data_IF_774998660695
#
_entry.id   IF_774998660695
#
_cell.length_a   1.000
_cell.length_b   1.000
_cell.length_c   1.000
_cell.angle_alpha   90.00
_cell.angle_beta   90.00
_cell.angle_gamma   90.00
#
_symmetry.space_group_name_H-M   'P 1'
#
loop_
_entity.id
_entity.type
_entity.pdbx_description
1 polymer ?
#
# COMPACT_ATOMS: atom_id res chain seq x y z
N UNK A 1 3.64 26.91 -3.12
CA UNK A 1 2.14 26.24 -2.08
C UNK A 1 2.17 27.57 -0.99
N UNK A 2 1.29 28.32 -1.00
CA UNK A 2 1.07 28.77 0.25
C UNK A 2 0.15 28.32 1.12
N UNK A 3 -0.25 28.52 2.28
CA UNK A 3 -0.94 28.18 3.27
C UNK A 3 -2.16 29.78 2.74
N UNK A 4 -3.91 29.00 3.15
CA UNK A 4 -4.95 29.52 3.49
C UNK A 4 -4.92 31.54 3.51
N UNK A 5 -3.40 31.89 4.31
CA UNK A 5 -2.98 33.01 5.35
C UNK A 5 -2.47 33.73 4.61
N UNK A 6 -1.72 33.20 3.16
CA UNK A 6 -0.89 34.36 2.33
C UNK A 6 0.41 33.69 2.31
N UNK A 7 1.08 32.95 3.42
CA UNK A 7 2.54 32.96 4.38
C UNK A 7 3.01 31.75 3.01
N UNK A 8 3.68 32.25 2.78
CA UNK A 8 4.58 30.86 1.12
C UNK A 8 5.71 30.09 2.08
N UNK A 9 5.77 29.17 1.32
CA UNK A 9 6.84 28.06 1.41
C UNK A 9 8.04 28.52 1.92
N UNK A 10 8.45 29.75 2.12
CA UNK A 10 9.09 30.39 2.52
C UNK A 10 9.38 30.35 4.16
N UNK A 11 8.74 30.34 4.93
CA UNK A 11 8.74 30.15 6.26
C UNK A 11 8.57 28.69 6.85
N UNK A 12 8.50 27.57 5.86
CA UNK A 12 7.80 26.59 6.41
C UNK A 12 8.75 25.08 6.06
N UNK A 13 9.37 25.41 4.96
CA UNK A 13 10.45 24.49 5.04
C UNK A 13 9.38 23.10 4.48
N UNK A 14 10.60 21.79 4.59
CA UNK A 14 9.66 20.68 3.61
C UNK A 14 8.82 20.12 4.46
N UNK A 15 8.65 20.23 6.15
CA UNK A 15 7.67 19.82 6.84
C UNK A 15 6.40 19.55 6.53
N UNK A 16 5.98 21.19 6.37
CA UNK A 16 4.84 21.52 6.04
C UNK A 16 4.44 21.25 4.70
N UNK A 17 5.13 20.81 3.20
CA UNK A 17 4.82 20.14 2.59
C UNK A 17 4.96 18.66 2.38
N UNK A 18 5.15 18.01 3.57
CA UNK A 18 5.10 16.47 3.33
C UNK A 18 3.63 16.37 4.93
N UNK A 19 3.19 17.77 5.17
CA UNK A 19 2.33 17.68 6.06
C UNK A 19 0.79 18.11 4.83
N UNK A 20 0.87 18.72 3.87
CA UNK A 20 0.18 18.96 3.40
C UNK A 20 -0.27 17.67 2.16
N UNK A 21 0.69 16.80 1.88
CA UNK A 21 0.64 16.09 1.17
C UNK A 21 -0.01 14.51 1.86
N UNK A 22 0.36 14.35 2.72
CA UNK A 22 -0.34 13.44 3.99
C UNK A 22 -2.12 13.88 4.01
N UNK A 23 -2.25 14.58 4.31
CA UNK A 23 -3.88 15.65 4.16
C UNK A 23 -4.62 15.24 3.01
N UNK A 24 -4.11 14.73 2.19
CA UNK A 24 -4.69 14.73 0.81
C UNK A 24 -4.60 12.82 0.48
N UNK A 25 -3.33 11.96 1.38
CA UNK A 25 -3.14 10.75 1.15
C UNK A 25 -4.18 9.67 1.03
N UNK A 26 -5.39 9.74 1.82
CA UNK A 26 -6.67 9.22 1.70
C UNK A 26 -6.74 9.07 0.21
N UNK A 27 -6.77 10.20 -0.94
CA UNK A 27 -7.00 9.91 -2.41
C UNK A 27 -6.23 9.69 -2.93
N UNK A 28 -4.79 10.32 -2.52
CA UNK A 28 -3.83 10.34 -3.86
C UNK A 28 -3.12 9.02 -3.65
N UNK A 29 -3.11 8.31 -1.98
CA UNK A 29 -1.63 7.26 -1.87
C UNK A 29 -0.88 7.10 -1.59
N UNK A 30 -0.32 8.98 -1.50
CA UNK A 30 1.00 9.15 -1.42
C UNK A 30 1.41 9.57 0.06
N UNK A 31 1.62 8.96 0.74
CA UNK A 31 2.91 9.56 1.74
C UNK A 31 3.83 10.34 1.66
N UNK A 32 4.27 11.63 2.21
CA UNK A 32 5.40 12.18 2.25
C UNK A 32 6.46 12.25 4.20
N UNK A 33 7.73 12.43 3.79
CA UNK A 33 8.63 12.11 4.69
C UNK A 33 9.56 13.68 4.53
N UNK A 34 9.60 14.34 5.37
CA UNK A 34 10.15 15.65 5.45
C UNK A 34 11.78 14.78 6.30
N UNK A 35 12.66 14.83 5.50
CA UNK A 35 13.95 14.83 5.90
C UNK A 35 14.93 16.12 6.29
N UNK A 36 14.91 16.75 7.28
CA UNK A 36 15.36 17.63 7.19
C UNK A 36 16.64 17.61 8.40
N UNK A 37 17.03 16.56 8.74
CA UNK A 37 18.65 17.04 9.31
C UNK A 37 19.39 16.90 8.24
N UNK A 38 21.05 17.27 9.18
CA UNK A 38 22.01 17.75 8.47
C UNK A 38 22.70 16.30 8.13
N UNK A 39 22.85 15.71 6.89
CA UNK A 39 23.62 14.00 7.21
C UNK A 39 25.30 14.27 7.15
N UNK A 40 25.56 15.35 7.13
CA UNK A 40 27.37 15.44 6.89
C UNK A 40 27.99 15.30 8.44
N UNK A 41 29.23 15.04 8.42
CA UNK A 41 30.44 15.48 9.62
C UNK A 41 30.35 17.00 9.67
N UNK A 42 29.71 17.16 10.78
CA UNK A 42 30.17 18.84 11.27
C UNK A 42 31.08 18.58 12.17
N UNK A 43 32.45 19.37 12.50
CA UNK A 43 33.08 19.43 13.85
C UNK A 43 33.45 20.95 13.63
N UNK A 44 33.17 21.04 15.32
CA UNK A 44 33.74 22.65 15.97
C UNK A 44 35.00 22.99 16.10
N UNK A 45 35.73 23.41 15.59
CA UNK A 45 37.01 23.61 15.48
C UNK A 45 37.39 24.83 16.32
N UNK A 46 38.30 25.80 17.35
CA UNK A 46 38.82 26.87 18.28
C UNK A 46 38.43 27.50 17.33
N UNK A 47 38.23 28.97 17.57
CA UNK A 47 38.56 30.15 17.36
C UNK A 47 37.63 31.46 17.89
N UNK A 48 37.72 32.91 17.47
CA UNK A 48 36.76 33.63 17.72
C UNK A 48 35.88 33.98 16.58
N UNK A 49 34.63 33.98 16.80
CA UNK A 49 33.76 34.17 15.57
C UNK A 49 34.27 35.52 14.78
N UNK A 50 34.40 35.85 13.72
CA UNK A 50 34.34 37.36 13.12
C UNK A 50 32.86 38.07 12.72
N UNK A 51 32.36 36.88 12.61
CA UNK A 51 31.09 37.16 12.48
C UNK A 51 29.90 37.30 13.43
N UNK A 52 28.23 37.47 13.55
CA UNK A 52 27.71 36.79 14.16
C UNK A 52 27.27 35.28 13.79
N UNK A 53 26.81 34.67 14.46
CA UNK A 53 26.50 33.18 13.68
C UNK A 53 24.92 33.28 13.64
N UNK A 54 24.12 32.76 12.87
CA UNK A 54 23.06 33.20 12.69
C UNK A 54 22.00 31.66 12.28
N UNK A 55 21.04 31.18 12.64
CA UNK A 55 20.10 30.42 12.22
C UNK A 55 18.59 30.96 12.06
N UNK A 56 18.28 30.97 10.88
CA UNK A 56 17.08 31.68 10.60
C UNK A 56 16.75 33.03 11.01
N UNK A 57 18.13 33.91 10.53
CA UNK A 57 18.08 35.32 10.83
C UNK A 57 18.40 35.46 12.59
N UNK A 58 18.28 34.44 13.78
CA UNK A 58 18.41 34.68 15.01
C UNK A 58 19.98 34.71 14.89
N UNK A 59 20.62 35.35 15.52
CA UNK A 59 22.08 35.65 16.64
C UNK A 59 21.94 34.64 17.28
N UNK A 60 22.53 33.42 17.38
CA UNK A 60 22.91 32.15 17.98
C UNK A 60 24.21 32.66 19.23
N UNK A 61 25.33 33.43 18.44
CA UNK A 61 26.37 33.33 19.15
C UNK A 61 26.87 34.91 18.30
N UNK A 62 27.26 36.05 19.02
CA UNK A 62 27.90 37.13 18.33
C UNK A 62 29.27 37.34 17.80
N UNK A 63 29.52 37.99 16.95
CA UNK A 63 30.70 38.53 16.89
C UNK A 63 31.51 38.63 18.24
N UNK A 64 32.84 38.07 17.92
CA UNK A 64 33.76 37.95 19.53
C UNK A 64 33.46 37.27 20.47
N UNK A 65 32.64 36.28 20.22
CA UNK A 65 32.66 35.10 21.12
C UNK A 65 33.69 33.92 20.87
N UNK A 66 33.82 33.25 21.30
CA UNK A 66 34.91 32.19 21.52
C UNK A 66 34.49 31.10 21.53
N UNK A 67 34.97 29.86 20.79
CA UNK A 67 34.90 28.78 20.79
C UNK A 67 35.58 27.42 20.66
N UNK A 68 35.60 26.52 21.40
CA UNK A 68 36.64 25.70 21.81
C UNK A 68 36.00 24.40 20.78
N UNK A 69 37.03 23.54 20.58
CA UNK A 69 37.00 22.37 19.49
C UNK A 69 36.73 21.60 20.10
N UNK A 70 35.54 20.86 19.09
CA UNK A 70 34.43 19.97 19.42
C UNK A 70 33.47 20.49 20.58
N UNK A 71 33.28 21.51 20.88
CA UNK A 71 32.41 22.61 21.63
C UNK A 71 32.88 22.21 22.93
N UNK A 72 33.75 21.80 23.60
CA UNK A 72 34.29 20.98 24.43
C UNK A 72 33.39 21.75 25.89
N UNK A 73 32.85 22.71 25.62
CA UNK A 73 32.13 23.73 26.79
C UNK A 73 30.80 23.84 26.63
N UNK A 74 30.15 22.80 26.12
CA UNK A 74 28.97 23.20 25.25
C UNK A 74 28.30 24.56 24.86
N UNK A 75 29.41 25.32 24.30
CA UNK A 75 28.57 26.52 23.80
C UNK A 75 27.64 26.80 23.11
N UNK A 76 28.28 26.42 22.05
CA UNK A 76 27.53 26.32 20.65
C UNK A 76 26.10 25.34 20.50
N UNK A 77 26.01 24.21 21.00
CA UNK A 77 25.09 23.35 21.53
C UNK A 77 23.97 24.00 22.23
N UNK A 78 24.52 24.63 23.40
CA UNK A 78 23.60 25.07 24.14
C UNK A 78 23.22 26.44 23.35
N UNK A 79 23.70 27.23 22.80
CA UNK A 79 23.74 28.54 22.26
C UNK A 79 21.98 28.06 21.24
N UNK A 80 22.55 26.92 20.67
CA UNK A 80 21.53 26.54 19.30
C UNK A 80 20.12 26.11 20.14
N UNK A 81 20.47 25.56 21.19
CA UNK A 81 18.81 24.81 22.09
C UNK A 81 18.27 25.88 22.84
N UNK A 82 18.69 26.95 23.02
CA UNK A 82 18.24 27.65 23.80
C UNK A 82 17.40 28.84 22.62
N UNK A 83 17.54 28.85 21.65
CA UNK A 83 17.06 29.06 20.25
C UNK A 83 16.00 28.37 19.27
N UNK A 84 15.62 27.06 20.01
CA UNK A 84 15.30 26.26 19.30
C UNK A 84 13.77 26.95 19.40
N UNK A 85 12.92 27.46 19.79
CA UNK A 85 11.54 27.65 19.69
C UNK A 85 11.56 28.47 18.43
N UNK A 86 12.58 29.76 18.30
CA UNK A 86 12.43 30.93 17.20
C UNK A 86 12.99 30.16 15.71
N UNK A 87 14.36 29.18 15.86
CA UNK A 87 14.96 29.01 14.70
C UNK A 87 14.22 27.26 14.32
N UNK A 88 13.45 26.98 14.81
CA UNK A 88 12.87 25.30 14.72
C UNK A 88 14.72 24.20 14.45
N UNK A 89 15.59 25.18 14.74
CA UNK A 89 17.00 23.97 14.93
C UNK A 89 17.14 23.53 16.09
N UNK A 90 17.47 22.44 16.45
CA UNK A 90 18.42 21.87 17.49
C UNK A 90 19.39 20.97 17.14
N UNK A 91 20.46 21.13 18.03
CA UNK A 91 21.91 20.97 17.98
C UNK A 91 21.81 19.68 18.90
N UNK A 92 22.76 18.42 18.53
CA UNK A 92 23.24 17.47 19.60
C UNK A 92 24.57 17.41 19.19
N UNK A 93 25.63 16.85 20.23
CA UNK A 93 26.85 16.43 19.58
C UNK A 93 27.57 15.18 20.38
N UNK A 94 27.79 14.47 19.35
CA UNK A 94 28.18 12.97 19.66
C UNK A 94 29.40 12.68 20.44
N UNK A 95 29.68 11.72 20.84
CA UNK A 95 30.78 11.14 21.73
C UNK A 95 32.10 11.47 20.65
N UNK A 96 32.37 11.67 19.68
CA UNK A 96 33.39 11.62 18.48
C UNK A 96 33.24 13.11 18.43
N UNK A 97 32.77 13.88 18.86
CA UNK A 97 32.65 15.56 18.81
C UNK A 97 32.23 15.41 17.25
N UNK A 98 31.96 15.48 16.40
CA UNK A 98 30.66 15.44 15.74
C UNK A 98 29.42 15.94 16.04
N UNK A 99 29.28 16.93 15.36
CA UNK A 99 28.11 18.12 15.71
C UNK A 99 26.77 17.74 14.75
N UNK A 100 25.72 17.45 15.00
CA UNK A 100 24.22 16.89 14.34
C UNK A 100 23.43 18.39 14.52
N UNK A 101 22.87 18.74 13.62
CA UNK A 101 22.00 19.76 13.53
C UNK A 101 20.53 19.18 12.97
N UNK A 102 19.25 19.16 13.84
CA UNK A 102 18.15 19.05 13.18
C UNK A 102 17.46 19.66 13.40
N UNK A 103 16.11 20.11 12.12
CA UNK A 103 15.15 20.95 12.16
C UNK A 103 14.02 20.15 12.34
N UNK A 104 13.10 20.95 12.92
CA UNK A 104 11.62 20.76 13.02
C UNK A 104 10.78 20.64 11.86
N UNK A 105 11.58 20.68 10.65
CA UNK A 105 10.72 20.72 9.27
C UNK A 105 10.45 21.70 8.46
N UNK A 106 11.29 22.83 9.31
CA UNK A 106 12.01 24.20 8.52
C UNK A 106 13.09 24.07 8.01
N UNK A 107 13.22 24.78 6.93
CA UNK A 107 14.87 24.94 6.34
C UNK A 107 15.55 25.72 7.45
N UNK A 108 16.74 25.01 7.21
CA UNK A 108 18.19 25.85 8.01
C UNK A 108 18.89 26.93 7.40
N UNK A 109 18.62 28.09 7.25
CA UNK A 109 19.27 29.40 6.74
C UNK A 109 20.65 29.56 8.22
N UNK A 110 21.63 29.01 7.50
CA UNK A 110 22.80 29.02 7.71
C UNK A 110 23.75 30.57 7.43
N UNK A 111 24.01 31.10 8.98
CA UNK A 111 25.01 32.27 8.50
C UNK A 111 26.43 32.45 9.18
N UNK A 112 27.44 32.51 9.11
CA UNK A 112 28.57 32.65 10.28
C UNK A 112 29.12 31.26 11.00
N UNK A 113 29.18 30.45 10.02
CA UNK A 113 29.53 29.01 10.55
C UNK A 113 30.83 28.71 10.29
N UNK A 114 31.91 30.06 9.64
CA UNK A 114 32.98 29.71 9.44
C UNK A 114 33.77 29.05 10.09
N UNK A 115 33.89 29.13 11.62
CA UNK A 115 34.70 27.86 12.20
C UNK A 115 34.40 26.71 12.62
N UNK A 116 33.36 26.17 11.74
CA UNK A 116 32.81 24.27 11.44
C UNK A 116 33.27 23.96 10.06
N UNK A 117 33.89 22.94 10.10
CA UNK A 117 34.40 22.44 8.82
C UNK A 117 33.21 21.49 8.59
N UNK A 118 33.18 20.80 7.36
CA UNK A 118 32.42 19.96 7.08
C UNK A 118 30.66 20.74 6.79
N UNK A 119 30.39 22.49 7.69
CA UNK A 119 28.95 22.68 7.24
C UNK A 119 29.53 24.36 6.73
N UNK A 120 28.44 24.52 5.25
CA UNK A 120 29.13 25.75 4.75
C UNK A 120 27.71 26.41 5.03
N UNK A 121 27.85 27.73 5.00
CA UNK A 121 26.44 28.80 5.23
C UNK A 121 25.46 28.85 4.00
N UNK A 122 24.61 29.00 3.99
CA UNK A 122 23.13 29.01 3.21
C UNK A 122 22.20 28.45 4.01
N UNK A 123 20.80 27.99 2.47
CA UNK A 123 19.87 27.70 3.10
C UNK A 123 19.90 25.99 2.89
N UNK A 124 19.35 25.31 3.35
CA UNK A 124 19.36 23.44 3.75
C UNK A 124 18.20 23.31 3.90
N UNK A 125 17.26 23.13 2.87
CA UNK A 125 15.90 22.36 3.08
C UNK A 125 16.10 20.94 3.54
N UNK A 126 16.78 20.11 3.13
CA UNK A 126 16.65 18.64 3.68
C UNK A 126 16.08 18.20 2.07
N UNK A 127 15.70 16.86 2.30
CA UNK A 127 15.33 15.83 1.13
C UNK A 127 13.78 15.56 1.80
N UNK A 128 12.74 15.48 0.57
CA UNK A 128 11.49 15.09 0.40
C UNK A 128 11.26 13.74 -0.06
N UNK A 129 10.64 12.66 1.39
CA UNK A 129 10.53 11.28 0.40
C UNK A 129 9.28 11.11 0.09
N UNK A 130 8.93 10.59 -1.19
CA UNK A 130 7.60 10.17 -1.04
C UNK A 130 7.01 8.62 -1.42
N UNK A 131 6.39 8.25 -0.56
CA UNK A 131 6.10 6.82 -0.35
C UNK A 131 4.51 7.27 -0.72
N UNK A 132 3.95 5.58 -2.24
CA UNK A 132 3.07 5.50 -2.78
C UNK A 132 2.67 3.99 -2.33
N UNK A 133 1.16 3.89 -1.67
CA UNK A 133 1.06 2.67 -1.78
C UNK A 133 0.16 2.05 -2.89
N UNK A 134 0.19 0.80 -3.10
CA UNK A 134 0.28 0.01 -4.26
C UNK A 134 1.12 0.28 -5.35
N UNK A 135 1.02 -0.24 -6.89
CA UNK A 135 1.70 0.07 -7.91
C UNK A 135 1.79 0.48 -8.95
N UNK A 136 1.35 1.87 -8.70
CA UNK A 136 1.49 3.51 -9.57
C UNK A 136 2.62 4.00 -9.25
N UNK A 137 3.08 4.84 -10.21
CA UNK A 137 4.40 5.21 -10.24
C UNK A 137 4.11 6.98 -9.74
N UNK A 138 5.12 7.67 -8.94
CA UNK A 138 4.53 8.60 -8.90
C UNK A 138 4.76 10.13 -9.63
N UNK A 139 4.43 10.46 -10.29
CA UNK A 139 4.36 11.04 -11.70
C UNK A 139 4.85 12.48 -11.11
N UNK A 140 5.81 13.14 -10.98
CA UNK A 140 5.81 14.07 -10.73
C UNK A 140 6.24 15.07 -11.42
N UNK A 141 5.71 16.43 -11.73
CA UNK A 141 6.06 17.09 -13.43
C UNK A 141 6.52 18.70 -12.73
N UNK A 142 7.76 18.78 -13.14
CA UNK A 142 8.21 20.30 -12.99
C UNK A 142 7.50 21.66 -13.19
N UNK A 143 6.03 21.60 -13.44
CA UNK A 143 5.29 22.64 -13.25
C UNK A 143 4.60 22.78 -11.96
N UNK A 144 4.95 21.56 -11.21
CA UNK A 144 4.81 22.05 -9.86
C UNK A 144 5.82 22.13 -8.52
N UNK A 145 7.13 22.41 -9.66
CA UNK A 145 8.73 22.89 -8.91
C UNK A 145 8.68 24.26 -9.29
N UNK A 146 8.70 25.53 -8.42
CA UNK A 146 9.10 27.04 -8.65
C UNK A 146 9.84 26.98 -8.23
N UNK A 147 11.22 26.33 -7.84
CA UNK A 147 12.19 26.97 -6.87
C UNK A 147 13.72 25.55 -7.61
N UNK A 148 14.26 26.92 -7.87
CA UNK A 148 15.61 26.37 -8.75
C UNK A 148 16.82 25.56 -7.89
N UNK A 149 16.56 25.09 -6.35
CA UNK A 149 17.36 24.46 -5.42
C UNK A 149 17.05 22.55 -5.39
N UNK A 150 16.18 21.91 -6.50
CA UNK A 150 15.61 20.41 -6.63
C UNK A 150 16.62 20.24 -8.15
N UNK A 151 17.17 20.87 -8.69
CA UNK A 151 18.15 20.62 -10.27
C UNK A 151 18.97 19.35 -9.67
N UNK A 152 19.35 18.60 -8.47
CA UNK A 152 20.17 17.78 -8.81
C UNK A 152 19.68 16.72 -7.72
N UNK A 153 19.15 16.28 -7.70
CA UNK A 153 18.22 15.06 -7.18
C UNK A 153 18.58 13.66 -8.40
N UNK A 154 19.45 12.88 -8.56
CA UNK A 154 19.16 11.87 -9.60
C UNK A 154 18.41 10.98 -9.08
N UNK A 155 17.74 10.94 -10.21
CA UNK A 155 16.48 9.40 -10.41
C UNK A 155 17.39 8.21 -10.29
N UNK A 156 17.07 7.24 -9.61
CA UNK A 156 16.98 6.05 -8.86
C UNK A 156 15.62 5.86 -8.35
N UNK A 157 14.47 5.48 -8.92
CA UNK A 157 13.65 4.86 -8.34
C UNK A 157 13.95 3.25 -8.43
N UNK A 158 13.60 2.82 -7.43
CA UNK A 158 14.46 1.38 -7.60
C UNK A 158 12.64 0.70 -7.30
N UNK A 159 12.44 -0.11 -8.61
CA UNK A 159 11.31 -0.92 -8.03
C UNK A 159 11.01 -2.20 -7.39
N UNK A 160 10.31 -2.41 -6.72
CA UNK A 160 10.25 -3.34 -6.04
C UNK A 160 10.30 -4.85 -6.43
N UNK A 161 10.08 -4.43 -7.39
CA UNK A 161 10.39 -5.76 -8.49
C UNK A 161 11.53 -6.37 -8.89
N UNK A 162 13.08 -5.31 -8.79
CA UNK A 162 14.42 -5.68 -8.52
C UNK A 162 15.12 -6.43 -7.99
N UNK A 163 14.35 -6.03 -6.43
CA UNK A 163 15.10 -6.96 -5.51
C UNK A 163 14.64 -8.62 -4.97
N UNK A 164 13.98 -9.12 -5.65
CA UNK A 164 13.72 -10.42 -5.22
C UNK A 164 14.41 -11.33 -6.37
N UNK A 165 14.99 -11.24 -7.21
CA UNK A 165 15.73 -11.90 -8.54
C UNK A 165 16.87 -12.54 -7.57
N UNK A 166 17.43 -11.77 -6.59
CA UNK A 166 19.09 -12.28 -6.08
C UNK A 166 19.47 -11.88 -4.97
N UNK A 167 18.52 -11.36 -4.16
CA UNK A 167 18.34 -11.62 -2.90
C UNK A 167 18.08 -12.41 -1.99
N UNK A 168 18.18 -14.13 -0.68
CA UNK A 168 17.29 -14.59 -0.13
C UNK A 168 16.44 -13.23 0.84
N UNK A 169 15.27 -13.64 1.16
CA UNK A 169 14.71 -13.13 1.83
C UNK A 169 14.97 -13.11 3.06
N UNK A 170 15.84 -13.65 3.81
CA UNK A 170 16.84 -13.36 4.58
C UNK A 170 17.59 -12.14 5.01
N UNK A 171 18.57 -12.01 3.76
CA UNK A 171 19.63 -11.18 3.52
C UNK A 171 18.69 -9.59 2.93
N UNK A 172 17.78 -9.21 2.39
CA UNK A 172 16.82 -8.65 2.50
C UNK A 172 16.68 -7.69 3.51
N UNK A 173 16.25 -8.88 4.50
CA UNK A 173 15.03 -8.23 5.99
C UNK A 173 16.45 -7.74 7.13
N UNK A 174 17.32 -9.07 7.22
CA UNK A 174 18.40 -8.42 7.94
C UNK A 174 19.93 -8.92 7.40
N UNK A 175 19.81 -8.57 6.77
CA UNK A 175 21.81 -8.90 6.33
C UNK A 175 22.29 -7.75 5.41
N UNK A 176 23.10 -7.51 5.22
CA UNK A 176 23.38 -6.57 4.07
C UNK A 176 23.42 -6.72 2.73
N UNK A 177 22.92 -6.22 1.43
CA UNK A 177 22.55 -6.50 0.14
C UNK A 177 23.77 -5.26 -0.39
N UNK A 178 24.44 -6.32 -1.19
CA UNK A 178 25.22 -5.56 -2.67
C UNK A 178 23.94 -4.56 -3.17
N UNK A 179 24.08 -3.36 -2.94
CA UNK A 179 23.47 -2.26 -3.98
C UNK A 179 24.21 -2.22 -5.10
N UNK A 180 25.82 -1.89 -5.16
CA UNK A 180 26.14 -1.66 -6.16
C UNK A 180 26.56 -2.78 -7.40
N UNK A 181 26.53 -3.86 -7.36
CA UNK A 181 26.49 -5.59 -8.06
C UNK A 181 27.98 -5.69 -8.21
N UNK A 182 28.54 -5.45 -7.08
CA UNK A 182 29.99 -5.70 -7.18
C UNK A 182 30.89 -6.56 -6.40
N UNK A 183 30.19 -7.29 -6.23
CA UNK A 183 30.08 -9.05 -5.52
C UNK A 183 30.20 -9.03 -4.50
N UNK A 184 30.92 -7.79 -3.32
CA UNK A 184 31.25 -7.72 -2.30
C UNK A 184 30.41 -6.91 -1.16
N UNK A 185 29.92 -7.56 -0.56
CA UNK A 185 29.23 -7.22 0.55
C UNK A 185 30.03 -6.49 1.76
N UNK A 186 29.83 -4.97 1.28
CA UNK A 186 30.91 -4.26 2.16
C UNK A 186 30.39 -3.12 3.24
N UNK A 187 30.63 -2.43 3.77
CA UNK A 187 29.67 -1.36 5.29
C UNK A 187 29.24 -0.06 4.55
N UNK A 188 29.34 0.03 3.55
CA UNK A 188 28.30 1.05 2.68
C UNK A 188 27.27 0.88 2.24
N UNK A 189 27.12 -0.59 1.73
CA UNK A 189 26.42 -1.34 1.58
C UNK A 189 24.83 -1.15 2.45
N UNK A 190 23.51 -1.11 1.32
CA UNK A 190 22.52 -0.90 2.16
C UNK A 190 22.28 -2.20 3.01
N UNK A 191 22.01 -1.84 4.94
CA UNK A 191 21.92 -2.60 5.80
C UNK A 191 20.29 -2.97 5.68
N UNK A 192 20.28 -4.31 5.51
CA UNK A 192 18.71 -4.90 5.58
C UNK A 192 17.54 -4.56 6.50
N UNK A 193 16.50 -4.11 5.60
CA UNK A 193 15.25 -3.96 5.98
C UNK A 193 14.60 -3.53 7.84
N UNK A 194 15.16 -4.46 8.30
CA UNK A 194 14.51 -4.40 9.93
C UNK A 194 15.56 -3.31 10.34
N UNK A 195 17.18 -3.35 10.34
CA UNK A 195 18.31 -3.07 10.93
C UNK A 195 18.61 -1.73 11.23
N UNK A 196 17.59 -0.99 9.92
CA UNK A 196 17.61 0.74 10.53
C UNK A 196 16.41 0.99 10.88
N UNK A 197 16.19 2.38 11.19
CA UNK A 197 14.84 3.31 11.39
C UNK A 197 14.05 3.53 10.00
N UNK A 198 15.15 3.46 9.53
CA UNK A 198 14.90 4.27 7.98
C UNK A 198 14.12 3.06 7.06
N UNK A 199 14.78 1.53 7.54
CA UNK A 199 14.23 0.38 6.68
C UNK A 199 13.53 -0.40 7.26
N UNK A 200 13.28 -0.47 8.67
CA UNK A 200 12.22 -0.47 9.46
C UNK A 200 10.66 0.18 8.91
N UNK A 201 11.10 1.90 8.56
CA UNK A 201 9.60 2.24 7.89
C UNK A 201 9.11 2.11 6.22
N UNK A 202 10.27 1.99 5.89
CA UNK A 202 10.03 0.93 4.30
C UNK A 202 9.64 -0.31 4.59
N UNK A 203 10.18 -0.95 5.48
CA UNK A 203 9.27 -2.40 5.52
C UNK A 203 7.65 -2.12 5.65
N UNK A 204 7.18 -1.15 7.31
CA UNK A 204 6.26 -0.92 7.73
C UNK A 204 5.24 -0.50 6.53
N UNK A 205 5.64 -0.13 5.60
CA UNK A 205 4.50 0.27 4.10
C UNK A 205 4.63 -0.72 3.18
N UNK A 206 5.83 -1.46 2.90
CA UNK A 206 5.58 -2.40 2.04
C UNK A 206 4.62 -3.48 2.74
N UNK A 207 4.64 -3.77 3.75
CA UNK A 207 3.37 -4.55 4.72
C UNK A 207 2.21 -3.84 4.18
N UNK A 208 1.86 -2.64 4.65
CA UNK A 208 0.87 -2.23 4.98
C UNK A 208 0.33 -2.48 3.14
N UNK A 209 1.06 -2.36 1.96
CA UNK A 209 0.57 -2.24 0.72
C UNK A 209 -0.01 -3.82 0.90
N UNK A 210 0.88 -4.89 1.35
CA UNK A 210 0.96 -6.30 0.83
C UNK A 210 -0.22 -6.45 1.40
N UNK A 211 -1.03 -6.03 2.54
CA UNK A 211 -2.18 -6.42 3.50
C UNK A 211 -3.43 -5.75 2.63
N UNK A 212 -3.11 -4.35 1.71
CA UNK A 212 -4.33 -3.78 1.31
C UNK A 212 -4.47 -4.83 -0.01
N UNK A 213 -3.29 -5.20 -0.83
CA UNK A 213 -3.58 -6.14 -2.11
C UNK A 213 -4.45 -7.61 -1.38
N UNK A 214 -3.93 -7.94 -0.15
CA UNK A 214 -4.43 -9.07 0.04
C UNK A 214 -6.19 -9.33 0.51
N UNK A 215 -6.79 -8.28 1.04
CA UNK A 215 -7.74 -7.75 1.32
C UNK A 215 -8.68 -7.48 -0.04
N UNK A 216 -7.63 -6.62 -0.81
CA UNK A 216 -8.72 -6.48 -2.65
C UNK A 216 -9.31 -7.80 -2.93
N UNK A 217 -7.83 -8.66 -2.76
CA UNK A 217 -8.21 -9.87 -3.48
C UNK A 217 -9.49 -10.68 -2.44
N UNK A 218 -9.32 -10.43 -1.01
CA UNK A 218 -10.43 -11.41 -0.14
C UNK A 218 -12.18 -10.76 -0.69
N UNK A 219 -11.90 -9.33 -1.16
CA UNK A 219 -13.28 -8.69 -1.51
C UNK A 219 -13.72 -9.33 -2.74
N UNK A 220 -13.10 -9.56 -3.65
CA UNK A 220 -13.02 -10.10 -4.61
C UNK A 220 -13.41 -11.53 -4.36
N UNK A 221 -12.53 -12.44 -4.08
CA UNK A 221 -13.00 -13.78 -3.73
C UNK A 221 -14.66 -13.92 -2.69
N UNK A 222 -14.96 -12.80 -2.37
CA UNK A 222 -16.30 -12.56 -1.08
C UNK A 222 -17.67 -12.21 -2.31
N UNK A 223 -17.12 -11.27 -2.98
CA UNK A 223 -18.01 -11.00 -4.03
C UNK A 223 -18.52 -12.29 -4.98
N UNK A 224 -17.65 -12.79 -5.48
CA UNK A 224 -17.44 -14.11 -6.54
C UNK A 224 -18.35 -15.43 -5.56
N UNK A 225 -17.89 -15.44 -4.39
CA UNK A 225 -18.82 -15.97 -3.33
C UNK A 225 -20.55 -16.11 -3.08
N UNK A 226 -20.54 -14.66 -2.76
CA UNK A 226 -22.02 -14.03 -2.84
C UNK A 226 -22.61 -14.44 -3.95
N UNK A 227 -21.87 -14.12 -5.79
CA UNK A 227 -22.85 -14.67 -6.92
C UNK A 227 -22.75 -15.79 -6.95
N UNK A 228 -22.48 -17.16 -6.47
CA UNK A 228 -22.54 -17.97 -6.54
C UNK A 228 -23.13 -18.94 -5.29
N UNK A 229 -23.62 -18.47 -4.30
CA UNK A 229 -24.35 -18.68 -3.61
C UNK A 229 -25.74 -18.35 -4.00
N UNK A 230 -26.47 -16.91 -4.58
CA UNK A 230 -27.30 -16.67 -5.33
C UNK A 230 -27.73 -17.34 -6.19
N UNK A 231 -26.93 -17.89 -7.16
CA UNK A 231 -27.13 -18.66 -8.49
C UNK A 231 -27.01 -20.13 -7.69
N UNK A 232 -26.23 -20.58 -7.10
CA UNK A 232 -26.62 -22.24 -6.66
C UNK A 232 -28.74 -22.21 -6.14
N UNK A 233 -28.92 -20.77 -5.38
CA UNK A 233 -30.36 -21.04 -4.73
C UNK A 233 -31.65 -20.65 -5.66
N UNK A 234 -30.95 -20.28 -6.76
CA UNK A 234 -31.42 -19.65 -8.07
C UNK A 234 -31.68 -21.67 -9.26
N UNK A 235 -30.66 -21.75 -9.05
CA UNK A 235 -30.89 -23.09 -9.97
C UNK A 235 -31.18 -24.01 -9.07
N UNK A 236 -30.83 -24.26 -7.63
CA UNK A 236 -32.00 -25.32 -6.70
C UNK A 236 -33.27 -25.17 -7.40
N UNK A 237 -33.99 -23.72 -7.28
CA UNK A 237 -35.37 -23.40 -7.15
C UNK A 237 -36.19 -23.66 -8.76
N UNK A 238 -34.99 -23.81 -9.41
CA UNK A 238 -35.56 -24.04 -11.01
C UNK A 238 -35.63 -25.51 -11.35
N UNK A 239 -34.80 -26.30 -10.54
CA UNK A 239 -34.62 -27.29 -10.85
C UNK A 239 -35.65 -28.29 -10.50
N UNK A 240 -35.96 -27.61 -9.26
CA UNK A 240 -37.69 -28.32 -8.56
C UNK A 240 -38.71 -27.92 -9.65
N UNK A 241 -38.86 -26.94 -9.91
CA UNK A 241 -39.44 -26.82 -10.56
C UNK A 241 -39.99 -27.02 -12.44
N UNK A 242 -38.66 -27.44 -12.88
CA UNK A 242 -38.91 -27.69 -14.01
C UNK A 242 -38.42 -29.61 -13.95
N UNK A 243 -38.42 -30.15 -12.92
CA UNK A 243 -38.43 -31.41 -12.65
C UNK A 243 -39.95 -31.68 -12.48
N UNK A 244 -41.01 -30.81 -11.68
CA UNK A 244 -42.04 -30.90 -11.27
C UNK A 244 -43.14 -30.60 -12.59
N UNK A 245 -42.59 -29.91 -13.61
CA UNK A 245 -42.71 -29.74 -14.97
C UNK A 245 -42.91 -31.32 -15.75
N UNK A 246 -41.80 -31.79 -15.48
CA UNK A 246 -41.26 -32.75 -16.66
C UNK A 246 -42.04 -34.19 -16.28
N UNK A 247 -42.28 -34.38 -14.51
CA UNK A 247 -43.13 -35.28 -14.02
C UNK A 247 -44.67 -35.19 -14.51
N UNK A 248 -45.17 -34.14 -14.61
CA UNK A 248 -46.52 -33.74 -15.17
C UNK A 248 -46.76 -34.17 -16.69
N UNK A 249 -45.85 -34.00 -17.48
CA UNK A 249 -45.74 -34.03 -19.11
C UNK A 249 -45.58 -35.65 -19.09
N UNK A 250 -44.49 -36.14 -18.67
CA UNK A 250 -44.40 -38.05 -18.51
C UNK A 250 -44.53 -38.94 -17.83
N UNK A 251 -44.66 -38.53 -16.38
CA UNK A 251 -45.48 -39.71 -15.08
C UNK A 251 -46.76 -39.64 -15.93
N UNK A 252 -47.47 -40.98 -15.88
CA UNK A 252 -49.19 -41.55 -15.70
C UNK A 252 -49.60 -41.25 -14.38
N UNK A 253 -50.80 -40.72 -14.48
CA UNK A 253 -51.55 -40.84 -13.36
C UNK A 253 -51.93 -42.43 -13.07
N UNK A 254 -51.57 -42.86 -12.35
CA UNK A 254 -51.43 -44.50 -12.01
C UNK A 254 -53.32 -44.64 -11.50
N UNK A 255 -54.05 -43.65 -11.06
CA UNK A 255 -55.59 -44.25 -10.88
C UNK A 255 -55.94 -43.80 -12.49
N UNK A 256 -55.83 -43.05 -12.77
CA UNK A 256 -56.43 -43.18 -14.34
C UNK A 256 -56.23 -44.12 -15.26
N UNK A 257 -54.48 -44.94 -15.16
CA UNK A 257 -54.40 -45.90 -16.04
C UNK A 257 -54.57 -47.58 -15.05
N UNK A 258 -55.01 -47.48 -14.62
CA UNK A 258 -55.30 -48.63 -13.17
C UNK A 258 -56.51 -48.68 -13.97
N UNK A 259 -57.48 -47.75 -13.95
CA UNK A 259 -58.86 -47.76 -14.13
C UNK A 259 -59.03 -47.89 -15.87
N UNK A 260 -58.51 -47.74 -16.21
CA UNK A 260 -58.26 -47.63 -17.89
C UNK A 260 -58.08 -49.08 -18.25
N UNK A 261 -56.84 -49.80 -17.48
CA UNK A 261 -56.01 -50.93 -17.45
C UNK A 261 -57.53 -52.08 -17.12
N UNK A 262 -57.90 -51.71 -16.20
CA UNK A 262 -58.92 -52.69 -15.55
C UNK A 262 -60.67 -52.57 -16.80
N UNK A 263 -60.45 -51.63 -17.36
CA UNK A 263 -61.57 -51.64 -18.58
C UNK A 263 -61.21 -52.35 -19.54
N UNK A 264 -59.99 -52.21 -20.13
CA UNK A 264 -59.14 -53.12 -20.98
C UNK A 264 -59.33 -54.47 -21.02
N UNK A 265 -58.95 -54.98 -19.14
CA UNK A 265 -59.24 -56.53 -18.81
C UNK A 265 -60.06 -56.86 -18.89
N UNK A 266 -61.52 -56.62 -18.35
CA UNK A 266 -62.60 -56.77 -18.47
C UNK A 266 -63.16 -56.84 -20.00
N UNK A 267 -62.76 -55.78 -20.78
CA UNK A 267 -63.62 -55.83 -22.20
C UNK A 267 -62.61 -56.82 -22.90
N UNK A 268 -61.77 -57.18 -22.61
CA UNK A 268 -60.77 -58.59 -23.19
C UNK A 268 -61.43 -59.81 -23.06
N UNK A 269 -61.63 -60.12 -21.52
CA UNK A 269 -62.53 -61.01 -20.94
C UNK A 269 -63.99 -60.82 -21.80
N UNK A 270 -65.00 -60.20 -21.76
CA UNK A 270 -65.90 -60.30 -22.13
C UNK A 270 -65.92 -60.24 -23.81
N UNK A 271 -65.04 -60.15 -24.14
CA UNK A 271 -64.57 -59.88 -25.95
C UNK A 271 -64.45 -62.07 -26.06
N UNK A 272 -63.66 -62.15 -25.09
CA UNK A 272 -63.40 -63.62 -25.13
C UNK A 272 -64.99 -64.05 -25.35
N UNK A 273 -65.32 -64.08 -24.15
CA UNK A 273 -66.76 -64.82 -23.69
C UNK A 273 -67.59 -64.18 -25.27
N UNK A 274 -67.80 -63.29 -25.64
CA UNK A 274 -68.61 -63.41 -26.94
C UNK A 274 -68.35 -63.84 -27.67
N UNK A 275 -66.79 -63.80 -28.06
CA UNK A 275 -66.57 -64.62 -29.42
C UNK A 275 -66.43 -66.17 -29.35
N UNK A 276 -66.18 -66.69 -28.08
CA UNK A 276 -66.97 -68.49 -27.93
C UNK A 276 -68.23 -68.27 -27.99
N UNK A 277 -69.09 -67.60 -27.50
CA UNK A 277 -70.60 -67.34 -27.56
C UNK A 277 -70.69 -67.29 -29.26
N UNK A 278 -70.71 -66.59 -29.91
CA UNK A 278 -70.78 -66.61 -31.22
C UNK A 278 -69.79 -67.88 -32.14
N UNK A 279 -69.44 -68.53 -31.81
CA UNK A 279 -68.72 -69.45 -32.56
C UNK A 279 -69.72 -70.74 -31.95
N UNK A 280 -70.44 -70.87 -30.61
CA UNK A 280 -71.50 -71.67 -30.05
C UNK A 280 -72.69 -71.39 -30.90
N UNK A 281 -73.37 -70.23 -31.42
CA UNK A 281 -74.55 -69.94 -32.01
C UNK A 281 -73.81 -70.64 -34.06
N UNK A 282 -72.89 -70.37 -34.21
CA UNK A 282 -72.99 -70.52 -35.63
C UNK A 282 -73.17 -72.36 -35.66
N UNK A 283 -72.52 -72.74 -34.78
CA UNK A 283 -72.41 -74.29 -34.60
C UNK A 283 -74.03 -74.76 -34.64
N UNK A 284 -74.75 -73.83 -33.90
CA UNK A 284 -76.24 -74.48 -33.43
C UNK A 284 -76.97 -74.50 -34.96
N UNK A 285 -76.59 -73.15 -35.79
CA UNK A 285 -77.22 -72.97 -37.33
C UNK A 285 -76.07 -73.92 -38.04
N UNK A 286 -75.55 -74.65 -38.15
CA UNK A 286 -75.11 -76.23 -38.75
C UNK A 286 -75.94 -76.91 -38.64
N UNK A 287 -76.51 -77.04 -36.82
CA UNK A 287 -77.39 -78.34 -36.58
C UNK A 287 -78.51 -78.30 -37.11
N UNK A 288 -78.96 -76.77 -37.46
CA UNK A 288 -80.34 -76.58 -38.23
C UNK A 288 -80.89 -76.39 -39.73
N UNK A 289 -79.41 -77.29 -39.81
CA UNK A 289 -79.21 -77.06 -41.51
C UNK A 289 -79.15 -78.80 -42.52
N UNK A 290 -79.16 -80.04 -40.53
CA UNK A 290 -79.24 -81.27 -41.46
C UNK A 290 -80.47 -81.56 -40.91
#
# INVERSE_FOLDING_TARGET
>A
MTDSSGNGVAQTGLGRVADLINSTSSETGIKAVANTEYNGTIRVGSGTLAADMKINGITILAAGDTLLTADSDNKLVNAINANTSDTGVTASLESDGTLTLKSDGRAMNLSGFTTLTGLNDGIRSGTLQLTKQGSGVIDVSSAHYSNSGLTTANASATTLTDIPATAKLSDLIFGRIDDNNDGVVNTSDTVGLLRTRDGASKAMDIVESAITQLDSIRADLGSVQNQLVVTVNNISVTQVNVRAAESQIRDVDFAAESANFSKYNILAQSGSYAMSQANAVQQNVLRLLQ
#
